data_IF_423997686981
#
_entry.id   IF_423997686981
#
_cell.length_a   1.000
_cell.length_b   1.000
_cell.length_c   1.000
_cell.angle_alpha   90.00
_cell.angle_beta   90.00
_cell.angle_gamma   90.00
#
_symmetry.space_group_name_H-M   'P 1'
#
loop_
_entity.id
_entity.type
_entity.pdbx_description
1 polymer ?
#
# COMPACT_ATOMS: atom_id res chain seq x y z
N UNK A 1 15.24 -13.31 15.40
CA UNK A 1 14.75 -12.41 15.70
C UNK A 1 14.16 -12.59 16.77
N UNK A 2 14.09 -11.55 17.97
CA UNK A 2 12.91 -11.84 19.17
C UNK A 2 11.84 -9.74 19.40
N UNK A 3 11.71 -10.44 20.44
CA UNK A 3 10.61 -9.59 20.79
C UNK A 3 10.40 -10.55 22.25
N UNK A 4 9.21 -9.57 23.30
CA UNK A 4 8.51 -9.99 24.35
C UNK A 4 7.81 -10.93 23.98
N UNK A 5 6.55 -10.92 23.70
CA UNK A 5 5.28 -12.15 22.97
C UNK A 5 6.15 -13.01 22.20
N UNK A 6 7.39 -13.00 21.13
CA UNK A 6 7.93 -14.48 20.27
C UNK A 6 9.14 -15.00 21.18
N UNK A 7 9.58 -14.69 22.69
CA UNK A 7 9.92 -15.10 23.21
C UNK A 7 8.88 -15.85 24.57
N UNK A 8 7.78 -15.32 24.74
CA UNK A 8 6.81 -16.25 25.34
C UNK A 8 6.17 -17.31 24.69
N UNK A 9 6.08 -16.80 23.51
CA UNK A 9 5.46 -17.81 22.64
C UNK A 9 6.35 -18.78 22.01
N UNK A 10 7.76 -19.16 21.97
CA UNK A 10 8.97 -19.70 21.76
C UNK A 10 9.58 -20.28 22.81
N UNK A 11 9.16 -20.08 24.08
CA UNK A 11 10.18 -20.50 25.59
C UNK A 11 11.43 -20.27 24.89
N UNK A 12 11.94 -19.12 23.96
CA UNK A 12 13.80 -18.26 23.80
C UNK A 12 13.92 -17.63 24.58
N UNK A 13 14.87 -17.89 25.68
CA UNK A 13 15.22 -16.30 26.10
C UNK A 13 16.44 -16.00 25.41
N UNK A 14 16.87 -14.83 26.49
CA UNK A 14 17.72 -13.79 25.58
C UNK A 14 19.48 -14.74 25.92
N UNK A 15 19.52 -15.52 27.09
CA UNK A 15 20.55 -16.03 27.35
C UNK A 15 20.96 -17.51 26.48
N UNK A 16 19.74 -18.44 25.96
CA UNK A 16 20.23 -19.08 24.64
C UNK A 16 20.50 -18.72 23.49
N UNK A 17 20.02 -17.44 23.32
CA UNK A 17 20.47 -17.02 21.69
C UNK A 17 21.82 -16.57 21.99
N UNK A 18 22.63 -15.55 23.13
CA UNK A 18 23.85 -15.41 22.93
C UNK A 18 24.13 -16.69 22.98
N UNK A 19 23.86 -18.06 24.24
CA UNK A 19 24.83 -19.20 23.71
C UNK A 19 24.62 -19.99 22.12
N UNK A 20 23.50 -19.59 21.71
CA UNK A 20 23.58 -20.50 20.11
C UNK A 20 24.37 -19.35 19.21
N UNK A 21 24.68 -18.49 19.06
CA UNK A 21 25.05 -17.17 18.53
C UNK A 21 27.16 -17.11 18.86
N UNK A 22 27.22 -17.39 20.12
CA UNK A 22 28.68 -17.98 20.93
C UNK A 22 29.09 -19.07 20.24
N UNK A 23 28.13 -20.25 20.33
CA UNK A 23 28.61 -21.39 19.69
C UNK A 23 28.50 -21.65 18.26
N UNK A 24 28.41 -20.37 17.41
CA UNK A 24 27.92 -20.15 15.70
C UNK A 24 27.08 -20.95 15.30
N UNK A 25 25.82 -21.42 15.65
CA UNK A 25 24.83 -22.36 15.87
C UNK A 25 23.59 -21.40 15.20
N UNK A 26 24.05 -20.42 13.75
CA UNK A 26 22.74 -19.92 13.80
C UNK A 26 21.65 -20.25 13.02
N UNK A 27 21.57 -21.38 12.11
CA UNK A 27 20.75 -22.32 11.51
C UNK A 27 19.59 -22.33 12.57
N UNK A 28 20.18 -23.18 13.69
CA UNK A 28 19.25 -23.39 14.89
C UNK A 28 18.61 -22.14 15.51
N UNK A 29 18.96 -21.18 15.43
CA UNK A 29 18.82 -19.84 15.91
C UNK A 29 17.64 -19.22 15.07
N UNK A 30 18.22 -19.72 13.63
CA UNK A 30 16.69 -18.94 12.58
C UNK A 30 15.80 -20.05 12.44
N UNK A 31 15.92 -21.47 12.50
CA UNK A 31 14.67 -21.90 12.68
C UNK A 31 14.26 -21.97 13.89
N UNK A 32 14.21 -21.55 15.28
CA UNK A 32 13.53 -21.06 16.59
C UNK A 32 13.27 -20.35 16.53
N UNK A 33 13.82 -18.89 16.19
CA UNK A 33 13.16 -17.68 16.02
C UNK A 33 13.00 -16.99 14.69
N UNK A 34 12.74 -17.42 13.25
CA UNK A 34 12.93 -16.77 12.34
C UNK A 34 12.35 -15.49 12.35
N UNK A 35 13.05 -14.34 11.87
CA UNK A 35 13.23 -12.99 11.65
C UNK A 35 12.03 -12.39 10.76
N UNK A 36 11.91 -13.11 9.93
CA UNK A 36 10.17 -12.56 9.29
C UNK A 36 8.95 -12.58 10.22
N UNK A 37 9.07 -13.94 11.35
CA UNK A 37 8.03 -14.12 11.97
C UNK A 37 7.77 -12.75 13.30
N UNK A 38 8.86 -12.73 13.62
CA UNK A 38 9.16 -12.00 15.06
C UNK A 38 8.67 -10.30 14.41
N UNK A 39 9.40 -9.67 12.97
CA UNK A 39 9.38 -8.22 12.45
C UNK A 39 7.40 -8.42 12.03
N UNK A 40 7.02 -8.84 11.03
CA UNK A 40 5.68 -9.05 10.65
C UNK A 40 4.65 -9.13 11.80
N UNK A 41 4.90 -10.15 12.66
CA UNK A 41 3.99 -9.94 13.46
C UNK A 41 3.97 -8.59 14.73
N UNK A 42 4.91 -7.85 14.92
CA UNK A 42 5.24 -6.71 15.03
C UNK A 42 4.60 -5.83 14.56
N UNK A 43 4.96 -5.97 13.05
CA UNK A 43 4.23 -4.99 12.05
C UNK A 43 2.68 -4.65 12.11
N UNK A 44 2.07 -6.20 12.26
CA UNK A 44 0.46 -6.97 12.32
C UNK A 44 0.20 -6.59 13.47
N UNK A 45 0.75 -6.38 14.47
CA UNK A 45 0.61 -5.69 16.27
C UNK A 45 0.31 -4.44 16.44
N UNK A 46 1.65 -3.32 15.69
CA UNK A 46 1.66 -2.51 16.31
C UNK A 46 1.02 -1.23 14.66
N UNK A 47 1.25 -1.68 13.71
CA UNK A 47 0.98 -0.61 12.56
C UNK A 47 -0.27 -1.05 12.12
N UNK A 48 -1.06 0.55 12.26
CA UNK A 48 -2.35 0.90 11.88
C UNK A 48 -2.82 0.26 10.31
N UNK A 49 -3.98 -0.67 10.45
CA UNK A 49 -4.56 -0.81 9.12
C UNK A 49 -4.81 0.38 8.09
N UNK A 50 -5.65 0.39 6.86
CA UNK A 50 -5.99 1.26 6.50
C UNK A 50 -7.11 2.17 6.46
N UNK A 51 -8.31 1.38 7.67
CA UNK A 51 -9.80 1.51 8.19
C UNK A 51 -9.27 2.78 9.49
N UNK A 52 -8.09 1.78 10.37
CA UNK A 52 -8.04 2.81 11.76
C UNK A 52 -7.09 4.54 10.98
N UNK A 53 -6.36 4.12 10.07
CA UNK A 53 -4.81 4.95 9.71
C UNK A 53 -5.38 6.27 8.74
N UNK A 54 -6.49 5.90 7.30
CA UNK A 54 -6.96 6.90 6.85
C UNK A 54 -7.55 8.31 7.13
N UNK A 55 -8.80 7.90 8.81
CA UNK A 55 -9.44 9.26 9.19
C UNK A 55 -8.39 10.14 9.97
N UNK A 56 -7.24 9.15 10.53
CA UNK A 56 -6.67 10.45 10.93
C UNK A 56 -5.62 11.29 9.62
N UNK A 57 -5.24 11.00 8.82
CA UNK A 57 -3.92 10.93 7.89
C UNK A 57 -4.62 11.85 6.62
N UNK A 58 -6.10 11.29 6.47
CA UNK A 58 -6.47 12.33 5.06
C UNK A 58 -6.68 13.65 5.62
N UNK A 59 -6.93 14.40 6.82
CA UNK A 59 -6.98 15.98 6.76
C UNK A 59 -5.86 16.16 6.72
N UNK A 60 -4.70 15.68 7.19
CA UNK A 60 -3.36 16.03 7.55
C UNK A 60 -2.47 16.24 5.77
N UNK A 61 -2.85 15.06 5.08
CA UNK A 61 -2.40 15.03 3.56
C UNK A 61 -3.41 15.43 2.54
N UNK A 62 -4.12 15.93 2.54
CA UNK A 62 -4.70 16.31 1.77
C UNK A 62 -5.86 17.60 2.21
N UNK A 63 -5.90 18.71 1.28
CA UNK A 63 -6.09 19.64 1.46
C UNK A 63 -7.46 20.34 0.78
N UNK A 64 -7.93 19.49 0.83
CA UNK A 64 -10.03 19.97 -0.18
C UNK A 64 -10.89 20.21 0.75
N UNK A 65 -11.64 20.30 0.62
CA UNK A 65 -12.99 20.40 1.49
C UNK A 65 -13.31 18.92 2.63
N UNK A 66 -12.95 19.37 3.72
CA UNK A 66 -13.53 18.26 4.85
C UNK A 66 -14.76 17.65 5.11
N UNK A 67 -15.52 19.08 4.67
CA UNK A 67 -17.00 18.55 5.05
C UNK A 67 -17.41 17.52 3.60
N UNK A 68 -16.73 17.39 2.64
CA UNK A 68 -17.33 17.00 1.19
C UNK A 68 -17.30 15.64 1.24
N UNK A 69 -17.94 14.77 0.57
CA UNK A 69 -18.63 13.30 0.66
C UNK A 69 -17.12 12.54 0.05
N UNK A 70 -16.02 13.32 -0.62
CA UNK A 70 -14.85 13.11 -1.03
C UNK A 70 -14.04 12.54 0.08
N UNK A 71 -13.99 13.20 1.01
CA UNK A 71 -13.30 13.22 2.03
C UNK A 71 -13.59 12.61 3.07
N UNK A 72 -14.91 12.17 3.35
CA UNK A 72 -15.59 10.95 4.30
C UNK A 72 -15.26 9.76 3.31
N UNK A 73 -15.33 9.57 2.31
CA UNK A 73 -14.95 8.32 1.36
C UNK A 73 -13.36 7.76 1.17
N UNK A 74 -12.46 8.61 1.64
CA UNK A 74 -11.26 8.73 1.58
C UNK A 74 -10.99 8.44 3.41
N UNK A 75 -11.53 8.83 3.99
CA UNK A 75 -11.48 8.56 5.64
C UNK A 75 -12.00 7.17 5.98
N UNK A 76 -13.10 6.80 5.19
CA UNK A 76 -13.67 5.03 5.69
C UNK A 76 -13.01 4.34 4.83
N UNK A 77 -12.28 4.68 4.09
CA UNK A 77 -12.16 3.56 3.15
C UNK A 77 -13.32 3.02 2.33
N UNK A 78 -13.74 3.64 1.52
CA UNK A 78 -15.17 3.71 0.90
C UNK A 78 -14.63 2.90 -0.66
N UNK A 79 -14.75 1.28 -0.67
CA UNK A 79 -14.39 1.03 -1.85
C UNK A 79 -15.74 1.36 -3.34
N UNK A 80 -17.30 1.63 -2.77
CA UNK A 80 -18.16 2.11 -3.45
C UNK A 80 -18.33 3.55 -3.62
N UNK A 81 -17.16 4.21 -3.32
CA UNK A 81 -16.69 6.09 -3.57
C UNK A 81 -16.14 6.60 -5.06
N UNK A 82 -15.93 7.30 -4.83
CA UNK A 82 -15.05 8.04 -5.86
C UNK A 82 -13.66 8.00 -6.04
N UNK A 83 -13.20 7.44 -7.27
CA UNK A 83 -12.14 6.86 -7.16
C UNK A 83 -10.88 8.26 -6.82
N UNK A 84 -10.09 7.69 -6.11
CA UNK A 84 -8.80 8.75 -5.34
C UNK A 84 -7.42 7.87 -5.32
N UNK A 85 -6.52 8.01 -6.38
CA UNK A 85 -5.23 7.40 -6.14
C UNK A 85 -4.59 8.15 -5.69
N UNK A 86 -3.79 7.55 -4.96
CA UNK A 86 -1.87 9.04 -5.09
C UNK A 86 -0.76 8.12 -5.62
N UNK A 87 -0.71 8.90 -6.58
CA UNK A 87 0.67 8.20 -7.02
C UNK A 87 1.90 8.49 -6.23
N UNK A 88 2.63 7.40 -6.16
CA UNK A 88 3.75 7.26 -5.39
C UNK A 88 4.88 7.16 -6.11
N UNK A 89 5.03 6.51 -7.16
CA UNK A 89 6.09 5.56 -8.33
C UNK A 89 5.90 5.56 -9.22
N UNK A 90 6.48 6.34 -10.08
CA UNK A 90 6.56 5.72 -11.79
C UNK A 90 7.68 4.66 -12.28
N UNK A 91 7.63 3.88 -12.61
CA UNK A 91 8.72 2.55 -13.10
C UNK A 91 8.43 2.66 -14.40
N UNK A 92 9.00 1.87 -15.35
CA UNK A 92 8.77 1.44 -16.44
C UNK A 92 9.15 -0.02 -16.79
N UNK A 93 8.60 -0.57 -17.38
CA UNK A 93 8.14 -2.22 -17.53
C UNK A 93 8.35 -2.08 -18.72
N UNK A 94 9.53 -3.34 -19.68
CA UNK A 94 9.69 -3.54 -20.99
C UNK A 94 8.20 -3.70 -21.64
N UNK A 95 7.96 -4.71 -21.22
CA UNK A 95 6.22 -4.85 -21.61
C UNK A 95 4.87 -4.34 -21.42
N UNK A 96 4.49 -3.84 -20.20
CA UNK A 96 4.08 -3.09 -20.19
C UNK A 96 3.89 -1.20 -20.23
N UNK A 97 5.13 -1.00 -20.30
CA UNK A 97 5.63 0.56 -20.30
C UNK A 97 5.09 1.12 -19.03
N UNK A 98 4.60 2.30 -19.53
CA UNK A 98 4.43 3.20 -17.99
C UNK A 98 3.69 2.46 -16.52
N UNK A 99 3.99 2.45 -15.57
CA UNK A 99 3.36 1.89 -14.03
C UNK A 99 3.07 2.92 -13.56
N UNK A 100 2.10 3.41 -12.99
CA UNK A 100 2.02 4.29 -11.72
C UNK A 100 1.84 3.81 -10.71
N UNK A 101 2.65 3.23 -9.48
CA UNK A 101 2.30 2.70 -8.35
C UNK A 101 1.72 3.66 -7.65
N UNK A 102 0.60 3.49 -7.03
CA UNK A 102 0.57 4.18 -5.64
C UNK A 102 -1.02 3.48 -4.41
N UNK A 103 -1.46 4.44 -3.57
CA UNK A 103 -2.16 4.34 -3.02
C UNK A 103 -3.90 4.64 -3.38
N UNK A 104 -4.70 3.50 -3.18
CA UNK A 104 -5.89 3.84 -3.60
C UNK A 104 -6.54 4.55 -1.76
N UNK A 105 -7.31 5.62 -2.08
CA UNK A 105 -7.39 6.01 -0.89
C UNK A 105 -9.24 5.64 -0.93
N UNK A 106 -10.03 6.49 -2.09
CA UNK A 106 -11.36 5.52 -2.08
C UNK A 106 -11.86 5.24 -3.52
N UNK A 107 -12.70 4.61 -3.90
CA UNK A 107 -12.93 3.77 -4.67
C UNK A 107 -12.76 2.78 -5.23
N UNK A 108 -12.73 1.89 -6.15
CA UNK A 108 -12.08 1.01 -7.02
C UNK A 108 -11.43 1.61 -8.42
N UNK A 109 -10.81 1.00 -8.81
CA UNK A 109 -9.66 1.08 -9.72
C UNK A 109 -10.23 -0.38 -10.50
N UNK A 110 -10.72 0.51 -11.91
CA UNK A 110 -10.74 -0.87 -13.23
C UNK A 110 -10.32 -0.48 -14.73
N UNK A 111 -9.98 -2.05 -15.16
CA UNK A 111 -9.67 -1.52 -16.42
C UNK A 111 -10.53 -0.88 -17.54
N UNK A 112 -10.38 0.29 -18.20
CA UNK A 112 -11.04 1.20 -18.98
C UNK A 112 -11.33 2.16 -18.38
N UNK A 113 -11.48 2.56 -16.94
CA UNK A 113 -11.57 3.96 -16.24
C UNK A 113 -11.00 4.83 -16.61
N UNK A 114 -11.88 5.93 -17.31
CA UNK A 114 -11.16 7.70 -17.29
C UNK A 114 -11.17 8.16 -16.27
N UNK A 115 -9.85 8.68 -15.83
CA UNK A 115 -9.61 9.55 -14.53
C UNK A 115 -8.86 10.83 -14.79
N UNK A 116 -9.13 12.02 -14.37
CA UNK A 116 -7.80 12.87 -13.99
C UNK A 116 -7.15 12.70 -13.06
N UNK A 117 -5.82 13.03 -14.10
CA UNK A 117 -4.40 13.61 -13.38
C UNK A 117 -4.44 15.11 -12.96
N UNK A 118 -3.99 14.96 -11.73
CA UNK A 118 -4.23 16.90 -11.12
C UNK A 118 -2.98 17.53 -11.72
N UNK A 119 -3.25 18.87 -12.01
CA UNK A 119 -2.73 19.72 -13.14
C UNK A 119 -2.43 19.60 -14.58
N UNK A 120 -3.31 18.60 -15.26
CA UNK A 120 -3.21 17.94 -16.67
C UNK A 120 -4.70 18.25 -16.66
N UNK A 121 -4.81 18.63 -18.70
CA UNK A 121 -5.97 18.57 -19.05
C UNK A 121 -6.26 17.57 -19.59
N UNK A 122 -7.82 17.24 -19.04
CA UNK A 122 -8.03 15.78 -19.90
C UNK A 122 -7.97 14.76 -19.08
N UNK A 123 -8.75 13.77 -19.41
CA UNK A 123 -8.73 12.35 -18.86
C UNK A 123 -7.66 11.42 -19.63
N UNK A 124 -7.44 10.40 -18.15
CA UNK A 124 -6.40 9.55 -18.80
C UNK A 124 -6.84 8.10 -18.50
N UNK A 125 -7.31 6.79 -19.48
CA UNK A 125 -7.95 5.59 -19.45
C UNK A 125 -6.75 4.42 -19.15
N UNK A 126 -7.01 4.06 -18.04
CA UNK A 126 -6.73 2.57 -17.35
C UNK A 126 -6.60 1.75 -18.50
N UNK A 127 -5.56 0.97 -19.05
CA UNK A 127 -5.51 0.15 -19.67
C UNK A 127 -5.26 -1.52 -18.60
N UNK A 128 -4.36 -1.17 -17.35
CA UNK A 128 -4.99 -2.53 -16.68
C UNK A 128 -4.53 -1.73 -15.23
N UNK A 129 -5.27 -3.03 -14.41
CA UNK A 129 -4.84 -2.48 -13.06
C UNK A 129 -4.11 -3.77 -12.02
N UNK A 130 -3.23 -3.79 -11.42
CA UNK A 130 -2.74 -4.59 -10.60
C UNK A 130 -2.05 -4.54 -9.06
N UNK A 131 -2.15 -5.57 -8.66
CA UNK A 131 -1.34 -5.53 -7.35
C UNK A 131 -0.02 -6.16 -7.21
N UNK A 132 0.77 -6.11 -5.90
CA UNK A 132 2.05 -6.58 -6.05
C UNK A 132 2.08 -7.67 -5.28
N UNK A 133 2.67 -8.62 -5.72
CA UNK A 133 2.50 -10.23 -4.74
C UNK A 133 4.11 -10.61 -4.70
N UNK A 134 4.68 -10.11 -3.51
CA UNK A 134 6.06 -9.82 -3.46
C UNK A 134 7.12 -8.68 -4.24
N UNK A 135 7.56 -9.01 -4.91
CA UNK A 135 8.01 -8.32 -6.17
C UNK A 135 7.98 -8.42 -7.50
N UNK A 136 6.67 -9.25 -7.88
CA UNK A 136 6.13 -9.32 -8.82
C UNK A 136 4.54 -8.31 -9.01
N UNK A 137 4.25 -7.91 -10.17
CA UNK A 137 3.02 -7.13 -10.32
C UNK A 137 2.21 -8.38 -11.12
N UNK A 138 1.03 -8.70 -10.25
CA UNK A 138 -0.01 -9.28 -10.89
C UNK A 138 -1.37 -8.79 -11.50
N UNK A 139 -1.64 -8.95 -12.54
CA UNK A 139 -2.95 -7.96 -12.98
C UNK A 139 -3.98 -8.46 -12.50
N UNK A 140 -4.94 -7.88 -11.65
CA UNK A 140 -6.38 -7.98 -11.96
C UNK A 140 -7.60 -7.23 -12.44
N UNK A 141 -8.73 -7.83 -12.25
CA UNK A 141 -9.66 -6.69 -12.64
C UNK A 141 -10.41 -5.63 -11.98
N UNK A 142 -9.86 -5.76 -10.54
CA UNK A 142 -10.11 -4.69 -9.85
C UNK A 142 -9.40 -4.38 -8.67
N UNK A 143 -9.33 -2.93 -8.15
CA UNK A 143 -8.00 -2.82 -6.97
C UNK A 143 -8.94 -1.64 -6.04
N UNK A 144 -9.39 -2.04 -5.27
CA UNK A 144 -10.39 -1.45 -4.23
C UNK A 144 -9.17 -0.64 -3.39
N UNK A 145 -10.33 0.55 -2.41
CA UNK A 145 -9.74 1.31 -1.67
C UNK A 145 -8.66 0.57 -0.62
N UNK A 146 -7.65 1.31 0.37
CA UNK A 146 -6.81 0.83 0.92
C UNK A 146 -5.47 -0.34 0.35
N UNK A 147 -5.42 -0.57 -0.96
CA UNK A 147 -4.63 -0.76 -1.48
C UNK A 147 -3.21 -0.33 -2.02
N UNK A 148 -2.46 -0.68 -1.82
CA UNK A 148 -1.52 -0.29 -3.21
C UNK A 148 -1.47 -0.59 -4.66
N UNK A 149 -2.23 -0.01 -5.65
CA UNK A 149 -1.83 -0.40 -7.25
C UNK A 149 -1.42 0.08 -7.99
N UNK A 150 -1.01 -0.91 -8.71
CA UNK A 150 -0.14 -0.86 -9.95
C UNK A 150 -1.11 -0.50 -10.95
N UNK A 151 -1.04 0.51 -11.99
CA UNK A 151 -1.85 1.14 -12.84
C UNK A 151 -1.23 1.54 -14.25
N UNK A 152 -1.51 1.26 -15.20
CA UNK A 152 -1.35 1.62 -16.73
C UNK A 152 -1.83 2.44 -17.16
N UNK A 153 -1.45 3.11 -18.44
CA UNK A 153 -2.22 4.04 -18.98
C UNK A 153 -2.62 5.66 -18.28
N UNK A 154 -2.01 6.18 -17.25
CA UNK A 154 -1.92 6.81 -16.57
C UNK A 154 -0.67 8.00 -17.00
N UNK A 155 -0.95 8.32 -18.81
CA UNK A 155 0.28 9.01 -19.14
C UNK A 155 0.89 9.84 -18.82
N UNK A 156 -0.23 11.33 -18.15
CA UNK A 156 0.08 12.68 -17.75
C UNK A 156 0.59 12.21 -15.99
N UNK A 157 0.49 11.03 -15.59
CA UNK A 157 1.18 11.08 -14.00
C UNK A 157 2.13 10.97 -13.71
N UNK A 158 2.62 11.87 -12.71
CA UNK A 158 4.02 11.67 -12.62
C UNK A 158 4.33 10.92 -11.15
N UNK A 159 5.31 10.93 -10.45
CA UNK A 159 4.96 10.84 -8.43
C UNK A 159 5.07 11.95 -7.80
N UNK A 160 4.28 11.72 -7.37
CA UNK A 160 3.34 13.11 -6.39
C UNK A 160 1.81 13.37 -6.78
N UNK A 161 1.55 12.63 -8.01
CA UNK A 161 0.15 13.32 -8.83
C UNK A 161 -1.28 12.33 -7.91
N UNK A 162 -2.19 12.97 -7.76
CA UNK A 162 -3.30 12.83 -7.49
C UNK A 162 -4.06 12.13 -8.81
N UNK A 163 -4.83 11.41 -8.87
CA UNK A 163 -5.66 10.75 -10.10
C UNK A 163 -7.13 10.45 -9.46
N UNK A 164 -8.34 11.01 -9.90
CA UNK A 164 -9.34 11.03 -9.24
C UNK A 164 -10.60 11.02 -10.59
N UNK A 165 -11.66 9.96 -10.02
CA UNK A 165 -13.04 10.30 -11.13
C UNK A 165 -13.42 11.58 -11.47
N UNK A 166 -13.55 12.52 -10.50
CA UNK A 166 -13.59 13.74 -10.42
C UNK A 166 -12.36 15.33 -10.71
N UNK A 167 -12.78 15.95 -11.30
CA UNK A 167 -11.85 16.89 -11.38
C UNK A 167 -11.43 17.87 -10.69
N UNK A 168 -10.19 17.34 -9.34
CA UNK A 168 -9.67 18.12 -8.31
C UNK A 168 -9.20 19.35 -8.58
N UNK A 169 -9.93 20.52 -8.57
CA UNK A 169 -9.44 21.90 -8.78
C UNK A 169 -8.88 22.51 -7.56
#
# INVERSE_FOLDING_TARGET
>A
GVSMPSMQRTGMDFGEIMELERNDNRQELHERTPLSDVVLDMVCEHFPNPVDAQPMRVPRIWRGDAESQLAEDMAMVNEDGEVVLMVTDIGVDPHAGEIAAGRVFSGTLEKGQELYVSGTAGKNRIQSVGIYMGGEREEVEHVPAGNIAAVTGLKDAIAGSTVSSEEMT
#
